data_IF_770579728710
#
_entry.id   IF_770579728710
#
_cell.length_a   1.000
_cell.length_b   1.000
_cell.length_c   1.000
_cell.angle_alpha   90.00
_cell.angle_beta   90.00
_cell.angle_gamma   90.00
#
_symmetry.space_group_name_H-M   'P 1'
#
loop_
_entity.id
_entity.type
_entity.pdbx_description
1 polymer ?
#
# COMPACT_ATOMS: atom_id res chain seq x y z
N UNK A 1 -5.89 27.82 2.25
CA UNK A 1 -6.10 26.65 1.35
C UNK A 1 -7.69 26.60 1.04
N UNK A 2 -8.51 26.65 0.06
CA UNK A 2 -9.37 26.32 -0.16
C UNK A 2 -9.88 24.88 -0.82
N UNK A 3 -10.95 24.62 0.36
CA UNK A 3 -10.83 22.87 0.81
C UNK A 3 -12.76 22.62 0.14
N UNK A 4 -12.87 22.46 -1.16
CA UNK A 4 -14.47 22.61 -1.61
C UNK A 4 -15.19 21.87 -1.36
N UNK A 5 -15.13 20.42 -0.73
CA UNK A 5 -15.58 19.70 -0.03
C UNK A 5 -16.23 19.70 1.15
N UNK A 6 -14.98 20.30 2.07
CA UNK A 6 -14.93 21.11 3.69
C UNK A 6 -15.69 22.17 3.96
N UNK A 7 -15.99 23.07 2.55
CA UNK A 7 -16.61 24.33 2.33
C UNK A 7 -17.54 24.26 2.36
N UNK A 8 -18.59 22.92 1.15
CA UNK A 8 -19.49 22.97 1.57
C UNK A 8 -20.11 21.94 2.91
N UNK A 9 -19.60 21.51 2.79
CA UNK A 9 -20.21 20.73 4.46
C UNK A 9 -20.19 21.94 5.58
N UNK A 10 -19.43 22.60 5.59
CA UNK A 10 -19.90 23.78 6.61
C UNK A 10 -20.95 24.41 6.02
N UNK A 11 -21.04 24.78 4.70
CA UNK A 11 -22.06 25.74 4.84
C UNK A 11 -23.66 25.16 5.01
N UNK A 12 -23.88 23.44 5.54
CA UNK A 12 -25.41 23.16 5.29
C UNK A 12 -25.41 22.49 6.90
N UNK A 13 -24.54 22.63 7.64
CA UNK A 13 -24.39 22.57 9.11
C UNK A 13 -25.92 23.15 10.11
N UNK A 14 -26.61 24.11 9.21
CA UNK A 14 -27.72 24.07 9.75
C UNK A 14 -29.04 23.69 9.20
N UNK A 15 -28.93 22.59 7.61
CA UNK A 15 -30.00 22.13 6.98
C UNK A 15 -30.82 20.77 7.68
N UNK A 16 -32.02 21.00 7.90
CA UNK A 16 -32.98 19.64 8.10
C UNK A 16 -32.63 18.41 6.84
N UNK A 17 -32.20 17.36 7.12
CA UNK A 17 -32.27 16.31 6.33
C UNK A 17 -33.15 15.07 6.36
N UNK A 18 -34.62 14.92 5.30
CA UNK A 18 -34.85 13.33 5.80
C UNK A 18 -33.84 12.67 5.05
N UNK A 19 -33.03 12.78 4.32
CA UNK A 19 -32.20 12.34 3.15
C UNK A 19 -30.88 11.15 4.27
N UNK A 20 -30.89 10.21 4.09
CA UNK A 20 -29.52 9.47 4.11
C UNK A 20 -28.21 10.65 4.85
N UNK A 21 -27.50 9.91 5.28
CA UNK A 21 -27.53 8.85 6.63
C UNK A 21 -28.51 9.28 7.66
N UNK A 22 -28.67 7.68 8.19
CA UNK A 22 -29.63 7.64 9.10
C UNK A 22 -29.83 8.30 10.63
N UNK A 23 -28.63 8.82 10.91
CA UNK A 23 -28.11 10.10 12.08
C UNK A 23 -28.41 11.35 11.82
N UNK A 24 -28.70 11.86 10.69
CA UNK A 24 -29.66 13.41 10.35
C UNK A 24 -28.45 14.09 10.88
N UNK A 25 -27.54 14.48 11.41
CA UNK A 25 -26.79 15.04 11.18
C UNK A 25 -26.04 15.58 10.15
N UNK A 26 -26.74 16.54 9.51
CA UNK A 26 -26.57 17.72 8.19
C UNK A 26 -25.53 18.63 8.54
N UNK A 27 -23.78 18.19 7.57
CA UNK A 27 -22.79 18.81 8.01
C UNK A 27 -21.11 18.25 8.30
N UNK A 28 -22.11 17.11 9.04
CA UNK A 28 -20.74 16.51 9.62
C UNK A 28 -20.84 15.32 9.01
N UNK A 29 -21.67 14.79 8.23
CA UNK A 29 -21.77 13.87 7.19
C UNK A 29 -23.30 13.52 6.19
N UNK A 30 -23.04 13.10 4.88
CA UNK A 30 -24.19 13.13 4.42
C UNK A 30 -24.12 12.23 2.90
N UNK A 31 -25.14 12.37 1.98
CA UNK A 31 -24.63 11.70 0.86
C UNK A 31 -25.16 12.67 -0.36
N UNK A 32 -25.42 11.70 -1.27
CA UNK A 32 -26.02 12.49 -2.33
C UNK A 32 -27.01 13.46 -2.34
N UNK A 33 -27.07 15.11 -2.25
CA UNK A 33 -27.82 15.68 -2.75
C UNK A 33 -27.84 16.87 -3.26
N UNK A 34 -28.86 17.49 -3.83
CA UNK A 34 -28.92 18.68 -4.99
C UNK A 34 -27.42 19.36 -4.42
N UNK A 35 -27.14 19.69 -3.53
CA UNK A 35 -26.01 20.71 -3.76
C UNK A 35 -24.90 19.85 -3.08
N UNK A 36 -24.88 18.75 -3.13
CA UNK A 36 -23.34 18.02 -2.45
C UNK A 36 -22.51 17.47 -3.66
N UNK A 37 -23.56 17.00 -5.02
CA UNK A 37 -22.63 16.47 -5.82
C UNK A 37 -22.92 15.08 -5.65
N UNK A 38 -22.44 14.44 -6.80
CA UNK A 38 -22.75 12.66 -6.94
C UNK A 38 -21.14 12.35 -7.33
N UNK A 39 -20.94 11.56 -6.70
CA UNK A 39 -19.44 10.83 -6.77
C UNK A 39 -19.22 10.17 -8.32
N UNK A 40 -20.43 9.63 -8.58
CA UNK A 40 -20.60 8.61 -9.46
C UNK A 40 -20.30 9.24 -11.20
N UNK A 41 -20.89 10.54 -10.74
CA UNK A 41 -21.53 11.59 -11.88
C UNK A 41 -20.91 12.85 -11.84
N UNK A 42 -19.82 13.31 -11.34
CA UNK A 42 -19.37 14.59 -10.22
C UNK A 42 -19.42 15.76 -11.27
N UNK A 43 -20.05 16.62 -11.52
CA UNK A 43 -20.57 17.91 -12.22
C UNK A 43 -20.10 18.72 -11.42
N UNK A 44 -20.04 19.10 -10.12
CA UNK A 44 -20.17 20.20 -8.72
C UNK A 44 -18.82 19.84 -7.91
N UNK A 45 -18.57 20.17 -6.68
CA UNK A 45 -17.62 20.56 -5.71
C UNK A 45 -16.85 19.11 -6.01
N UNK A 46 -17.34 17.78 -5.93
CA UNK A 46 -16.32 16.55 -6.27
C UNK A 46 -15.55 16.93 -7.47
N UNK A 47 -16.29 17.10 -8.60
CA UNK A 47 -15.24 17.35 -9.33
C UNK A 47 -14.03 18.13 -9.54
N UNK A 48 -14.87 19.62 -9.06
CA UNK A 48 -13.40 20.62 -8.60
C UNK A 48 -12.92 19.88 -8.02
N UNK A 49 -12.70 18.84 -6.82
CA UNK A 49 -11.87 18.87 -5.88
C UNK A 49 -11.26 17.53 -6.47
N UNK A 50 -11.84 16.63 -7.21
CA UNK A 50 -10.84 15.59 -8.25
C UNK A 50 -9.57 16.08 -9.26
N UNK A 51 -10.23 17.43 -9.71
CA UNK A 51 -9.66 18.05 -10.86
C UNK A 51 -8.33 18.38 -10.08
N UNK A 52 -8.89 19.12 -8.97
CA UNK A 52 -7.47 19.58 -8.01
C UNK A 52 -6.21 18.45 -7.75
N UNK A 53 -6.94 17.54 -7.58
CA UNK A 53 -6.19 15.74 -7.16
C UNK A 53 -5.20 15.83 -8.38
N UNK A 54 -6.29 15.34 -9.56
CA UNK A 54 -5.58 15.62 -10.49
C UNK A 54 -4.30 16.29 -10.87
N UNK A 55 -4.18 17.50 -10.62
CA UNK A 55 -2.90 18.67 -10.82
C UNK A 55 -2.38 18.47 -9.88
N UNK A 56 -2.72 18.47 -9.31
CA UNK A 56 -1.45 18.30 -7.61
C UNK A 56 -0.81 16.57 -7.73
N UNK A 57 -1.35 15.59 -8.41
CA UNK A 57 -0.47 14.40 -8.66
C UNK A 57 -0.13 14.44 -9.97
N UNK A 58 -0.02 15.17 -10.84
CA UNK A 58 0.23 15.34 -12.02
C UNK A 58 -0.46 13.78 -13.04
N UNK A 59 -1.66 14.09 -12.93
CA UNK A 59 -2.32 13.04 -13.43
C UNK A 59 -3.39 13.57 -14.59
N UNK A 60 -3.54 12.97 -15.65
CA UNK A 60 -4.59 13.33 -16.68
C UNK A 60 -6.14 13.05 -15.94
N UNK A 61 -6.35 11.88 -14.90
CA UNK A 61 -7.64 11.59 -14.01
C UNK A 61 -7.16 11.87 -13.42
N UNK A 62 -7.57 11.37 -11.89
CA UNK A 62 -8.04 11.00 -10.51
C UNK A 62 -8.76 10.80 -9.75
N UNK A 63 -9.51 10.11 -9.18
CA UNK A 63 -10.73 9.45 -8.78
C UNK A 63 -10.32 9.25 -6.75
N UNK A 64 -11.07 10.07 -6.42
CA UNK A 64 -11.34 9.51 -4.85
C UNK A 64 -11.90 8.13 -4.73
N UNK A 65 -11.28 7.98 -3.55
CA UNK A 65 -12.02 6.51 -3.01
C UNK A 65 -12.05 6.62 -1.94
N UNK A 66 -12.92 6.18 -1.01
CA UNK A 66 -12.99 5.71 0.61
C UNK A 66 -13.12 4.34 0.66
N UNK A 67 -12.31 3.58 0.51
CA UNK A 67 -12.56 1.78 0.38
C UNK A 67 -11.42 1.21 0.22
N UNK A 68 -10.26 2.31 0.64
CA UNK A 68 -8.70 2.59 0.16
C UNK A 68 -8.22 2.26 -0.81
N UNK A 69 -6.93 1.86 -0.67
CA UNK A 69 -6.15 1.66 -2.21
C UNK A 69 -6.44 0.37 -2.62
N UNK A 70 -7.36 -0.48 -1.58
CA UNK A 70 -7.72 -2.04 -2.18
C UNK A 70 -8.99 -1.84 -3.33
N UNK A 71 -9.71 -0.76 -3.50
CA UNK A 71 -10.43 -0.66 -4.53
C UNK A 71 -9.68 -0.31 -5.74
N UNK A 72 -8.37 0.67 -5.96
CA UNK A 72 -8.02 1.65 -6.46
C UNK A 72 -7.19 0.38 -7.58
N UNK A 73 -6.87 -1.17 -6.68
CA UNK A 73 -6.02 -1.64 -7.45
C UNK A 73 -6.57 -2.57 -8.11
N UNK A 74 -8.02 -2.91 -7.69
CA UNK A 74 -9.21 -3.69 -8.26
C UNK A 74 -9.30 -2.94 -9.55
N UNK A 75 -9.75 -1.74 -9.33
CA UNK A 75 -10.17 -0.72 -10.62
C UNK A 75 -8.67 -1.00 -12.00
N UNK A 76 -6.98 -0.64 -11.22
CA UNK A 76 -5.94 -0.87 -12.42
C UNK A 76 -6.42 -2.35 -13.33
N UNK A 77 -6.56 -3.16 -11.97
CA UNK A 77 -6.23 -4.23 -12.93
C UNK A 77 -7.71 -5.02 -13.72
N UNK A 78 -8.68 -4.05 -13.50
CA UNK A 78 -9.70 -4.14 -14.30
C UNK A 78 -9.74 -3.69 -15.72
N UNK A 79 -9.15 -2.45 -15.58
CA UNK A 79 -8.82 -1.61 -16.61
C UNK A 79 -7.83 -2.30 -17.63
N UNK A 80 -6.64 -2.90 -16.88
CA UNK A 80 -5.92 -3.80 -17.74
C UNK A 80 -7.10 -5.08 -18.57
N UNK A 81 -7.45 -5.39 -17.63
CA UNK A 81 -8.45 -6.54 -18.64
C UNK A 81 -9.13 -5.76 -19.43
N UNK A 82 -10.07 -4.81 -19.21
CA UNK A 82 -10.87 -3.76 -20.67
C UNK A 82 -10.42 -4.10 -21.51
N UNK A 83 -9.07 -3.29 -21.40
CA UNK A 83 -7.61 -3.46 -22.43
C UNK A 83 -7.28 -4.70 -22.95
N UNK A 84 -7.90 -5.72 -22.84
CA UNK A 84 -7.13 -6.95 -23.04
C UNK A 84 -5.91 -7.57 -22.99
N UNK A 85 -5.54 -6.96 -21.68
CA UNK A 85 -4.05 -7.38 -21.22
C UNK A 85 -4.45 -8.26 -20.17
N UNK A 86 -4.10 -9.39 -20.44
CA UNK A 86 -4.48 -10.24 -18.72
C UNK A 86 -3.51 -11.13 -18.29
N UNK A 87 -2.24 -10.97 -18.55
CA UNK A 87 -0.97 -11.00 -17.61
C UNK A 87 -0.45 -10.05 -17.18
N UNK A 88 -0.08 -9.75 -16.01
CA UNK A 88 0.52 -8.94 -15.30
C UNK A 88 1.92 -9.32 -14.41
N UNK A 89 2.97 -8.32 -14.61
CA UNK A 89 4.01 -8.78 -13.62
C UNK A 89 4.07 -8.31 -12.65
N UNK A 90 4.21 -8.84 -11.80
CA UNK A 90 4.17 -8.31 -10.27
C UNK A 90 4.69 -8.91 -9.03
N UNK A 91 5.50 -8.04 -8.00
CA UNK A 91 6.99 -8.90 -6.75
C UNK A 91 6.05 -9.44 -6.29
N UNK A 92 6.70 -11.21 -6.25
CA UNK A 92 6.50 -11.67 -5.02
C UNK A 92 6.12 -11.62 -3.75
N UNK A 93 6.20 -10.52 -3.30
CA UNK A 93 5.81 -9.83 -1.95
C UNK A 93 5.42 -8.18 -2.33
N UNK A 94 4.34 -8.47 -3.31
CA UNK A 94 3.41 -7.50 -3.20
C UNK A 94 2.66 -7.34 -2.27
N UNK A 95 1.42 -6.42 -2.46
CA UNK A 95 0.23 -6.78 -1.28
C UNK A 95 -0.47 -7.67 -1.69
N UNK A 96 -1.73 -8.26 -0.83
CA UNK A 96 -2.62 -9.61 -1.24
C UNK A 96 -3.36 -8.59 -1.82
N UNK A 97 -3.77 -7.77 -2.13
CA UNK A 97 -4.55 -7.22 -2.94
C UNK A 97 -4.56 -7.31 -4.28
N UNK A 98 -3.41 -7.27 -4.97
CA UNK A 98 -2.93 -7.69 -6.29
C UNK A 98 -3.82 -8.57 -6.79
N UNK A 99 -3.14 -9.96 -5.41
CA UNK A 99 -3.33 -11.21 -5.75
C UNK A 99 -4.77 -11.66 -5.78
N UNK A 100 -5.62 -10.92 -4.91
CA UNK A 100 -6.67 -10.91 -5.05
C UNK A 100 -7.56 -10.65 -5.98
N UNK A 101 -7.47 -9.31 -6.55
CA UNK A 101 -7.39 -8.80 -7.88
C UNK A 101 -6.92 -9.52 -9.06
N UNK A 102 -6.35 -10.47 -9.27
CA UNK A 102 -5.72 -11.23 -10.31
C UNK A 102 -6.75 -12.07 -10.73
N UNK A 103 -6.87 -12.83 -8.73
CA UNK A 103 -8.14 -14.04 -8.57
C UNK A 103 -9.23 -13.67 -9.52
N UNK A 104 -10.13 -12.63 -8.48
CA UNK A 104 -11.04 -12.59 -9.08
C UNK A 104 -11.39 -12.05 -9.82
N UNK A 105 -10.44 -11.43 -10.69
CA UNK A 105 -10.26 -11.18 -12.28
C UNK A 105 -10.49 -12.11 -13.33
N UNK A 106 -9.74 -12.80 -12.76
CA UNK A 106 -9.09 -14.20 -13.85
C UNK A 106 -8.01 -14.22 -14.78
N UNK A 107 -7.24 -13.03 -13.93
CA UNK A 107 -6.03 -12.30 -14.34
C UNK A 107 -4.94 -13.34 -14.23
N UNK A 108 -3.66 -13.51 -14.76
CA UNK A 108 -2.93 -14.41 -14.66
C UNK A 108 -1.54 -13.69 -13.90
N UNK A 109 -1.13 -13.47 -12.62
CA UNK A 109 0.48 -13.05 -12.02
C UNK A 109 1.68 -13.61 -13.16
N UNK A 110 2.37 -12.95 -13.46
CA UNK A 110 4.03 -13.74 -13.68
C UNK A 110 4.21 -12.89 -12.62
N UNK A 111 5.10 -13.80 -11.93
CA UNK A 111 6.12 -13.19 -10.47
C UNK A 111 7.12 -12.91 -10.91
N UNK A 112 8.20 -11.77 -10.38
CA UNK A 112 8.79 -11.20 -10.44
C UNK A 112 10.00 -11.33 -8.93
N UNK A 113 10.91 -12.33 -9.15
CA UNK A 113 11.35 -12.76 -8.15
C UNK A 113 12.62 -11.77 -7.48
N UNK A 114 12.22 -12.29 -6.16
CA UNK A 114 13.11 -11.22 -5.44
C UNK A 114 13.96 -12.14 -4.31
N UNK A 115 15.34 -11.61 -3.88
CA UNK A 115 15.65 -11.61 -3.11
C UNK A 115 15.56 -11.38 -1.38
N UNK A 116 16.12 -12.11 -0.47
CA UNK A 116 15.98 -11.18 0.94
C UNK A 116 17.51 -11.11 1.65
N UNK A 117 17.68 -9.97 1.69
CA UNK A 117 18.85 -9.19 2.71
C UNK A 117 18.37 -9.08 4.40
N UNK A 118 18.67 -9.66 5.11
CA UNK A 118 18.34 -9.88 6.76
C UNK A 118 17.11 -9.36 7.02
N UNK A 119 16.31 -10.44 6.63
CA UNK A 119 15.44 -10.69 6.76
C UNK A 119 13.79 -9.58 5.90
N UNK A 120 14.39 -8.99 5.00
CA UNK A 120 13.66 -7.80 4.29
C UNK A 120 13.65 -7.95 2.69
N UNK A 121 12.74 -8.06 1.97
CA UNK A 121 13.01 -8.22 0.70
C UNK A 121 13.72 -7.22 -0.37
N UNK A 122 14.27 -7.87 -1.14
CA UNK A 122 15.07 -7.16 -1.52
C UNK A 122 14.35 -6.42 -3.01
N UNK A 123 14.52 -4.56 -3.39
CA UNK A 123 13.70 -4.74 -4.65
C UNK A 123 14.24 -5.33 -5.52
N UNK A 124 13.17 -5.47 -6.90
CA UNK A 124 13.60 -5.99 -7.96
C UNK A 124 14.74 -6.09 -8.37
N UNK A 125 15.67 -6.38 -9.20
CA UNK A 125 16.65 -6.28 -10.26
C UNK A 125 15.88 -5.50 -11.96
N UNK A 126 16.72 -5.45 -12.55
CA UNK A 126 16.49 -4.96 -13.67
C UNK A 126 16.37 -6.50 -15.23
N UNK A 127 16.59 -7.06 -14.32
CA UNK A 127 16.80 -8.58 -15.19
C UNK A 127 16.03 -9.23 -14.87
N UNK A 128 15.30 -9.73 -13.55
CA UNK A 128 13.98 -10.07 -13.17
C UNK A 128 12.93 -9.36 -13.60
N UNK A 129 12.98 -7.67 -13.65
CA UNK A 129 11.88 -7.24 -14.38
C UNK A 129 11.78 -7.26 -16.02
N UNK A 130 12.85 -7.34 -16.63
CA UNK A 130 13.31 -7.78 -18.00
C UNK A 130 12.31 -9.19 -18.27
N UNK A 131 12.75 -10.54 -17.53
CA UNK A 131 12.17 -11.46 -17.74
C UNK A 131 10.82 -11.28 -17.49
N UNK A 132 10.61 -10.95 -16.11
CA UNK A 132 8.86 -11.26 -15.93
C UNK A 132 8.29 -10.22 -16.87
N UNK A 133 8.46 -9.22 -17.31
CA UNK A 133 7.68 -8.56 -18.66
C UNK A 133 7.57 -9.36 -20.00
N UNK A 134 8.56 -10.06 -20.33
CA UNK A 134 8.94 -10.61 -21.50
C UNK A 134 7.82 -11.68 -21.99
N UNK A 135 7.33 -12.53 -20.52
CA UNK A 135 6.10 -13.18 -20.38
C UNK A 135 4.46 -12.67 -19.80
N UNK A 136 4.84 -11.35 -19.93
CA UNK A 136 3.56 -10.45 -19.72
C UNK A 136 3.08 -9.28 -20.44
N UNK A 137 1.66 -8.47 -20.29
CA UNK A 137 1.04 -7.67 -20.71
C UNK A 137 1.06 -6.15 -20.06
N UNK A 138 1.71 -6.25 -19.00
CA UNK A 138 1.87 -5.11 -17.63
C UNK A 138 2.68 -5.29 -17.17
N UNK A 139 3.28 -4.55 -16.28
CA UNK A 139 4.04 -4.18 -15.01
C UNK A 139 3.54 -3.41 -13.79
N UNK A 140 3.27 -4.36 -13.03
CA UNK A 140 3.02 -3.87 -11.37
C UNK A 140 4.18 -3.44 -10.49
N UNK A 141 4.44 -2.44 -9.62
CA UNK A 141 5.38 -2.30 -8.86
C UNK A 141 4.59 -1.25 -7.92
N UNK A 142 5.16 -2.35 -6.55
CA UNK A 142 4.75 -1.04 -5.70
C UNK A 142 5.90 -0.64 -5.20
N UNK A 143 5.63 1.20 -4.81
CA UNK A 143 6.67 2.09 -4.47
C UNK A 143 5.81 3.17 -4.16
N UNK A 144 6.58 3.77 -2.46
CA UNK A 144 7.52 2.80 -2.23
C UNK A 144 7.16 1.43 -1.55
N UNK A 145 7.83 0.01 -1.05
CA UNK A 145 7.74 -0.70 -0.10
C UNK A 145 7.47 -0.66 0.80
N UNK A 146 6.84 -1.46 1.43
CA UNK A 146 6.40 -1.64 2.90
C UNK A 146 7.35 -1.09 3.85
N UNK A 147 8.64 -1.84 3.31
CA UNK A 147 9.84 -0.77 4.12
C UNK A 147 11.02 0.34 4.51
N UNK A 148 10.12 0.94 2.90
CA UNK A 148 10.52 2.14 2.60
C UNK A 148 11.65 2.38 1.23
N UNK A 149 11.81 1.55 0.76
CA UNK A 149 12.57 1.14 -0.23
C UNK A 149 11.73 1.67 -1.98
N UNK A 150 12.23 2.15 -2.78
CA UNK A 150 12.12 2.21 -4.25
C UNK A 150 12.48 1.38 -5.46
N UNK A 151 11.47 0.89 -6.15
CA UNK A 151 11.77 -0.07 -6.81
C UNK A 151 12.69 0.66 -8.15
N UNK A 152 13.21 0.43 -8.63
CA UNK A 152 13.78 1.24 -10.18
C UNK A 152 12.78 1.76 -10.77
N UNK A 153 12.06 2.45 -10.80
CA UNK A 153 10.76 2.92 -11.64
C UNK A 153 11.39 3.49 -12.89
N UNK A 154 12.51 4.07 -12.92
CA UNK A 154 13.11 4.85 -14.25
C UNK A 154 13.26 3.55 -15.02
N UNK A 155 14.14 2.37 -14.84
CA UNK A 155 14.17 1.58 -15.57
C UNK A 155 13.00 0.49 -16.24
N UNK A 156 12.13 0.47 -14.79
CA UNK A 156 10.79 -0.22 -15.13
C UNK A 156 10.11 0.44 -16.03
N UNK A 157 10.26 1.90 -16.44
CA UNK A 157 9.64 2.90 -17.56
C UNK A 157 9.60 2.73 -18.82
N UNK A 158 11.47 2.57 -18.31
CA UNK A 158 11.82 1.95 -19.93
C UNK A 158 11.70 1.04 -20.53
N UNK A 159 11.77 -0.64 -19.50
CA UNK A 159 11.05 -1.42 -20.21
C UNK A 159 10.10 -1.89 -20.58
N UNK A 160 8.76 -0.81 -19.83
CA UNK A 160 7.41 -1.02 -20.26
C UNK A 160 7.44 0.34 -21.70
N UNK A 161 7.77 1.11 -21.88
CA UNK A 161 7.97 1.98 -22.95
C UNK A 161 8.73 1.46 -24.23
N UNK A 162 9.75 0.61 -24.31
CA UNK A 162 10.12 -0.13 -25.08
C UNK A 162 9.50 -0.88 -25.56
N UNK A 163 8.65 -1.94 -24.92
CA UNK A 163 7.58 -3.13 -25.03
C UNK A 163 6.67 -2.69 -25.53
N UNK A 164 5.92 -1.52 -24.98
CA UNK A 164 5.00 -0.84 -25.71
C UNK A 164 3.79 -1.18 -24.80
N UNK A 165 4.43 -1.70 -23.34
CA UNK A 165 3.23 -2.42 -22.23
C UNK A 165 2.93 -0.93 -21.16
N UNK A 166 2.09 -1.22 -21.07
CA UNK A 166 1.72 -0.07 -19.03
C UNK A 166 2.43 -0.67 -18.04
N UNK A 167 3.04 0.54 -17.39
CA UNK A 167 3.56 0.25 -16.18
C UNK A 167 2.22 0.48 -14.71
N UNK A 168 2.21 0.40 -14.13
CA UNK A 168 1.76 0.05 -12.58
C UNK A 168 1.80 0.59 -11.46
N UNK A 169 1.90 1.41 -10.49
CA UNK A 169 2.48 1.68 -9.26
C UNK A 169 1.16 1.45 -8.19
N UNK A 170 1.32 0.05 -7.09
CA UNK A 170 0.77 0.30 -5.71
C UNK A 170 1.58 1.43 -5.37
N UNK A 171 1.32 2.76 -5.21
CA UNK A 171 2.07 3.64 -4.82
C UNK A 171 0.95 3.93 -3.10
N UNK A 172 0.41 3.09 -2.69
CA UNK A 172 -0.28 3.03 -1.41
C UNK A 172 0.73 3.41 0.02
N UNK A 173 1.45 3.37 0.04
CA UNK A 173 2.70 4.42 1.12
C UNK A 173 3.26 5.43 0.37
N UNK A 174 2.63 6.04 -0.71
CA UNK A 174 3.89 6.99 -1.80
C UNK A 174 2.98 8.51 -1.53
N UNK A 175 2.15 8.81 -1.10
CA UNK A 175 0.99 9.76 -1.22
C UNK A 175 1.71 10.99 -0.61
N UNK A 176 3.00 10.91 0.23
CA UNK A 176 3.51 12.17 0.78
C UNK A 176 4.47 12.49 -0.24
N UNK A 177 4.24 12.04 -1.28
CA UNK A 177 5.87 11.68 -2.23
C UNK A 177 5.31 12.73 -3.60
N UNK A 178 3.65 12.78 -3.30
CA UNK A 178 3.52 14.03 -4.45
C UNK A 178 4.00 15.47 -4.67
N UNK A 179 4.28 15.46 -6.04
CA UNK A 179 5.17 16.78 -5.87
C UNK A 179 7.11 16.48 -6.54
N UNK A 180 7.14 15.56 -5.87
CA UNK A 180 8.46 14.85 -5.65
C UNK A 180 8.90 14.14 -7.26
N UNK A 181 10.27 14.18 -7.47
CA UNK A 181 10.71 13.26 -8.43
C UNK A 181 10.69 11.24 -7.96
N UNK A 182 10.29 11.29 -6.83
CA UNK A 182 10.07 9.83 -6.75
C UNK A 182 8.82 9.49 -6.78
N UNK A 183 7.76 10.74 -6.99
CA UNK A 183 6.40 9.81 -6.89
C UNK A 183 5.91 9.03 -8.39
N UNK A 184 5.58 8.15 -8.02
CA UNK A 184 4.90 7.01 -8.93
C UNK A 184 4.29 7.28 -9.88
N UNK A 185 3.79 8.73 -9.89
CA UNK A 185 3.07 9.59 -11.03
C UNK A 185 4.01 10.05 -12.20
N UNK A 186 5.78 10.32 -12.22
CA UNK A 186 6.76 10.66 -12.68
C UNK A 186 6.80 9.66 -13.95
N UNK A 187 6.49 8.06 -13.46
CA UNK A 187 6.34 6.85 -14.65
C UNK A 187 5.78 5.84 -14.54
N UNK A 188 4.49 6.07 -13.85
CA UNK A 188 3.69 4.90 -13.86
C UNK A 188 2.36 5.56 -14.96
N UNK A 189 1.75 4.41 -15.65
CA UNK A 189 0.37 5.29 -16.17
C UNK A 189 -0.73 5.33 -15.87
N UNK A 190 -0.58 4.16 -14.38
CA UNK A 190 -1.99 4.45 -13.84
C UNK A 190 -1.30 4.02 -12.35
N UNK A 191 -1.54 4.93 -11.31
CA UNK A 191 -1.07 4.32 -9.91
C UNK A 191 -2.17 4.46 -8.96
N UNK A 192 -2.18 4.19 -7.76
CA UNK A 192 -3.07 4.43 -6.64
C UNK A 192 -2.80 5.15 -5.35
N UNK A 193 -2.48 6.43 -4.42
CA UNK A 193 -2.44 6.37 -3.39
C UNK A 193 -3.15 6.41 -2.41
N UNK A 194 -2.60 5.47 -1.32
CA UNK A 194 -3.23 5.54 0.30
C UNK A 194 -3.05 6.50 0.84
N UNK A 195 -3.81 7.89 0.29
CA UNK A 195 -3.44 9.41 0.94
C UNK A 195 -3.81 8.51 2.88
N UNK A 196 -4.51 8.29 3.34
CA UNK A 196 -4.82 8.18 5.04
C UNK A 196 -3.14 7.02 5.58
N UNK A 197 -2.23 6.69 4.44
CA UNK A 197 -1.13 6.13 4.99
C UNK A 197 -0.14 7.20 5.95
N UNK A 198 -0.30 8.10 5.03
CA UNK A 198 1.21 9.04 4.78
C UNK A 198 1.30 10.26 4.35
N UNK A 199 -0.63 10.70 4.45
CA UNK A 199 -0.90 11.92 4.60
C UNK A 199 -2.07 11.98 5.55
N UNK A 200 -2.26 13.23 6.32
CA UNK A 200 -3.28 13.64 7.14
C UNK A 200 -4.77 13.32 7.14
N UNK A 201 -5.12 12.07 5.71
CA UNK A 201 -6.51 12.21 5.91
C UNK A 201 -7.06 10.89 7.50
N UNK A 202 -8.63 10.69 6.79
CA UNK A 202 -9.65 9.58 7.44
C UNK A 202 -8.76 8.38 6.65
N UNK A 203 -8.59 7.13 7.96
CA UNK A 203 -8.52 5.97 7.81
C UNK A 203 -9.71 5.53 6.13
N UNK A 204 -9.26 4.85 5.25
CA UNK A 204 -9.98 4.29 3.35
C UNK A 204 -9.72 5.51 2.91
N UNK A 205 -8.99 6.56 3.40
CA UNK A 205 -9.07 7.96 2.23
C UNK A 205 -7.98 7.21 1.25
N UNK A 206 -8.28 6.99 -0.31
CA UNK A 206 -7.35 6.80 -1.55
C UNK A 206 -7.53 7.78 -2.75
N UNK A 207 -6.51 8.00 -3.66
CA UNK A 207 -6.39 8.29 -4.66
C UNK A 207 -6.54 6.99 -6.00
N UNK A 208 -7.20 7.13 -6.70
CA UNK A 208 -6.52 6.48 -8.25
C UNK A 208 -6.30 7.16 -9.26
N UNK A 209 -4.87 7.30 -10.21
CA UNK A 209 -5.03 8.09 -10.96
C UNK A 209 -4.55 7.30 -12.34
N UNK A 210 -5.20 8.00 -13.34
CA UNK A 210 -3.76 7.61 -14.46
C UNK A 210 -4.03 8.39 -15.35
N UNK A 211 -3.15 8.14 -16.83
CA UNK A 211 -2.66 9.60 -17.74
C UNK A 211 -3.00 8.67 -18.89
N UNK A 212 -3.28 9.20 -20.22
CA UNK A 212 -3.26 9.04 -21.57
C UNK A 212 -4.85 8.70 -21.54
N UNK A 213 -4.51 7.13 -22.55
CA UNK A 213 -5.88 6.54 -22.63
C UNK A 213 -6.49 5.63 -21.92
N UNK A 214 -5.46 5.56 -20.43
CA UNK A 214 -5.73 4.78 -19.18
C UNK A 214 -6.82 5.63 -18.57
N UNK A 215 -7.11 6.71 -18.73
CA UNK A 215 -8.23 7.11 -18.24
C UNK A 215 -9.57 7.03 -17.93
N UNK A 216 -9.86 6.58 -19.45
CA UNK A 216 -11.05 5.79 -19.70
C UNK A 216 -10.97 4.88 -18.94
N UNK A 217 -10.39 3.69 -19.18
CA UNK A 217 -9.92 2.11 -19.03
C UNK A 217 -10.55 2.18 -17.39
N UNK A 218 -9.70 3.27 -16.44
CA UNK A 218 -9.66 3.30 -15.26
C UNK A 218 -10.92 3.75 -14.41
N UNK A 219 -11.47 4.61 -15.26
CA UNK A 219 -13.15 5.40 -14.96
C UNK A 219 -13.73 4.33 -15.10
N UNK A 220 -14.17 3.07 -15.64
CA UNK A 220 -14.74 2.23 -15.98
C UNK A 220 -14.29 0.84 -14.89
N UNK A 221 -13.58 0.91 -14.51
CA UNK A 221 -12.61 0.35 -13.52
C UNK A 221 -13.32 1.08 -11.76
N UNK A 222 -13.19 2.34 -11.67
CA UNK A 222 -13.69 2.95 -10.73
C UNK A 222 -15.03 2.44 -10.41
N UNK A 223 -15.89 2.87 -11.52
CA UNK A 223 -17.23 2.41 -11.58
C UNK A 223 -17.77 1.15 -10.82
N UNK A 224 -16.84 0.12 -11.00
CA UNK A 224 -17.22 -1.34 -10.86
C UNK A 224 -16.82 -1.47 -8.99
N UNK A 225 -16.21 -0.79 -8.82
CA UNK A 225 -15.14 -1.25 -7.22
C UNK A 225 -15.45 -0.37 -6.44
N UNK A 226 -15.75 0.61 -6.74
CA UNK A 226 -16.26 2.47 -5.78
C UNK A 226 -17.56 1.80 -5.02
N UNK A 227 -17.75 1.72 -3.94
CA UNK A 227 -18.75 2.09 -3.19
C UNK A 227 -19.76 3.20 -4.06
N UNK A 228 -21.19 2.95 -3.94
CA UNK A 228 -22.13 3.94 -4.24
C UNK A 228 -22.92 4.61 -3.14
N UNK A 229 -22.37 4.83 -1.87
CA UNK A 229 -22.39 5.47 -1.09
C UNK A 229 -21.30 6.09 -0.14
N UNK A 230 -20.93 6.76 -0.84
CA UNK A 230 -19.25 7.41 -0.64
C UNK A 230 -18.95 8.61 0.32
N UNK A 231 -18.23 8.56 2.02
CA UNK A 231 -18.40 8.91 2.93
C UNK A 231 -18.18 10.30 2.57
N UNK A 232 -18.45 11.45 3.14
CA UNK A 232 -18.17 12.57 2.49
C UNK A 232 -17.15 13.73 3.33
N UNK A 233 -17.29 13.02 4.46
CA UNK A 233 -16.38 13.15 5.46
C UNK A 233 -14.73 12.88 5.69
N UNK A 234 -14.88 11.62 4.64
CA UNK A 234 -13.41 10.90 3.85
C UNK A 234 -13.01 11.28 2.62
N UNK A 235 -13.94 11.70 1.80
CA UNK A 235 -13.84 12.57 0.73
C UNK A 235 -13.14 14.08 0.87
N UNK A 236 -13.83 14.71 2.21
CA UNK A 236 -13.36 16.31 2.49
C UNK A 236 -11.60 15.92 3.14
N UNK A 237 -11.70 14.45 3.45
CA UNK A 237 -10.26 14.84 4.58
C UNK A 237 -8.69 14.57 3.45
N UNK A 238 -9.50 13.66 1.97
CA UNK A 238 -8.49 13.45 1.08
C UNK A 238 -8.42 14.57 0.40
N UNK A 239 -9.01 15.20 0.22
CA UNK A 239 -8.56 16.90 -0.59
C UNK A 239 -8.28 17.78 0.21
N UNK A 240 -8.27 18.04 2.06
CA UNK A 240 -7.50 18.43 2.76
C UNK A 240 -5.91 18.23 2.58
N UNK A 241 -5.68 16.71 2.87
CA UNK A 241 -4.53 16.12 3.15
C UNK A 241 -3.70 16.20 1.70
N UNK A 242 -4.41 15.91 0.62
CA UNK A 242 -3.24 16.42 -0.59
C UNK A 242 -2.63 18.08 -0.72
N UNK A 243 -3.85 19.16 -0.65
CA UNK A 243 -3.22 20.07 0.18
C UNK A 243 -2.17 20.77 1.03
N UNK A 244 -2.25 19.15 2.24
CA UNK A 244 -1.18 19.27 3.38
C UNK A 244 0.09 19.98 3.06
N UNK A 245 0.69 21.09 3.84
CA UNK A 245 1.94 21.19 3.31
C UNK A 245 2.82 20.74 3.49
N UNK A 246 4.16 19.98 3.33
CA UNK A 246 5.18 19.81 3.53
C UNK A 246 6.05 20.49 4.31
N UNK A 247 6.55 19.57 5.89
CA UNK A 247 7.36 20.18 6.97
C UNK A 247 8.66 19.35 6.46
N UNK A 248 9.69 20.25 6.21
CA UNK A 248 10.87 20.29 6.38
C UNK A 248 11.59 20.00 7.76
N UNK A 249 10.62 20.69 8.79
CA UNK A 249 11.43 20.23 10.18
C UNK A 249 11.16 18.99 10.66
N UNK A 250 10.14 18.42 9.82
CA UNK A 250 9.66 17.17 10.67
C UNK A 250 10.15 15.96 9.89
N UNK A 251 10.36 15.84 8.72
CA UNK A 251 11.38 15.45 7.71
C UNK A 251 13.52 15.17 8.30
N UNK A 252 14.02 16.70 8.76
CA UNK A 252 15.02 16.63 8.98
C UNK A 252 15.29 15.82 10.73
N UNK A 253 13.76 15.47 11.46
CA UNK A 253 13.47 15.15 12.64
C UNK A 253 14.18 13.40 12.34
N UNK A 254 13.08 13.23 11.37
CA UNK A 254 12.95 11.75 11.31
C UNK A 254 14.34 11.31 10.90
N UNK A 255 15.09 11.97 10.05
CA UNK A 255 16.70 11.53 9.41
C UNK A 255 17.40 11.42 10.54
N UNK A 256 17.28 12.34 11.32
CA UNK A 256 17.98 12.24 12.60
C UNK A 256 17.48 11.36 13.80
N UNK A 257 16.58 11.16 14.08
CA UNK A 257 16.05 9.81 14.79
C UNK A 257 16.63 8.66 13.93
N UNK A 258 15.84 8.29 12.87
CA UNK A 258 16.87 6.93 12.18
C UNK A 258 18.16 6.70 12.27
N UNK A 259 18.80 7.94 12.46
CA UNK A 259 20.52 7.65 13.00
C UNK A 259 20.83 7.51 14.07
N UNK A 260 19.77 8.05 15.30
CA UNK A 260 20.54 7.76 16.89
C UNK A 260 19.76 6.51 16.98
N UNK A 261 19.08 5.95 15.90
CA UNK A 261 18.02 4.43 16.56
C UNK A 261 18.55 3.28 15.86
N UNK A 262 19.94 3.51 14.81
CA UNK A 262 20.44 2.64 13.78
C UNK A 262 19.36 1.77 13.02
N UNK A 263 18.42 2.73 12.60
CA UNK A 263 17.23 2.52 11.55
C UNK A 263 17.82 2.20 10.52
N UNK A 264 17.02 1.03 9.71
CA UNK A 264 17.42 0.88 8.13
C UNK A 264 17.91 2.23 7.31
N UNK A 265 18.89 2.04 6.52
CA UNK A 265 19.20 2.89 5.24
C UNK A 265 18.02 3.01 4.26
N UNK A 266 16.84 3.30 4.83
CA UNK A 266 15.86 3.63 3.15
C UNK A 266 15.93 4.68 3.05
N UNK A 267 15.16 4.69 1.64
CA UNK A 267 14.95 5.81 1.16
C UNK A 267 13.53 6.61 1.36
N UNK A 268 12.79 6.12 2.40
CA UNK A 268 11.37 6.91 2.80
C UNK A 268 11.92 7.47 4.31
N UNK A 269 11.86 9.19 4.10
CA UNK A 269 11.98 9.45 5.87
C UNK A 269 10.75 8.75 6.68
N UNK A 270 9.44 8.83 5.79
CA UNK A 270 8.68 8.46 6.66
C UNK A 270 8.42 7.09 7.31
N UNK A 271 9.25 6.16 7.44
CA UNK A 271 9.32 5.04 7.49
C UNK A 271 10.47 4.65 8.37
N UNK A 272 10.55 4.42 9.83
CA UNK A 272 11.75 4.46 10.78
C UNK A 272 11.64 3.13 10.98
N UNK A 273 12.62 2.03 10.16
CA UNK A 273 12.60 0.52 10.69
C UNK A 273 13.87 0.31 11.56
N UNK A 274 13.50 -0.04 12.69
CA UNK A 274 14.45 -0.60 13.65
C UNK A 274 14.69 -1.73 13.95
N UNK A 275 16.21 -1.95 13.64
CA UNK A 275 16.92 -3.58 14.13
C UNK A 275 15.96 -3.65 16.20
N UNK A 276 15.57 -4.79 16.02
CA UNK A 276 15.49 -5.15 17.33
C UNK A 276 15.87 -6.75 17.44
N UNK A 277 16.07 -7.63 15.89
CA UNK A 277 16.21 -9.02 15.91
C UNK A 277 14.94 -9.70 16.82
N UNK A 278 15.72 -10.93 17.25
CA UNK A 278 14.77 -11.81 18.34
C UNK A 278 14.23 -10.69 19.78
N UNK A 279 15.09 -9.41 20.16
CA UNK A 279 14.07 -8.98 20.93
C UNK A 279 12.63 -7.71 20.41
N UNK A 280 12.64 -8.06 19.16
CA UNK A 280 11.15 -7.34 18.72
C UNK A 280 9.89 -7.34 19.41
N UNK A 281 9.72 -8.21 20.06
CA UNK A 281 8.29 -8.73 20.72
C UNK A 281 7.81 -8.10 22.34
N UNK A 282 9.95 -8.17 23.01
CA UNK A 282 9.98 -7.27 23.99
C UNK A 282 9.90 -5.88 23.83
N UNK A 283 10.80 -5.31 22.78
CA UNK A 283 10.49 -4.28 22.42
C UNK A 283 9.15 -3.09 22.05
N UNK A 284 8.03 -4.07 21.47
CA UNK A 284 7.08 -3.62 21.23
C UNK A 284 6.17 -3.73 22.66
N UNK A 285 6.60 -4.94 23.01
CA UNK A 285 5.37 -4.76 24.13
C UNK A 285 6.01 -3.42 25.52
N UNK A 286 6.78 -3.30 25.12
CA UNK A 286 7.43 -2.34 26.16
C UNK A 286 7.36 -0.86 25.67
N UNK A 287 7.22 -0.47 24.70
CA UNK A 287 6.75 0.89 23.86
C UNK A 287 5.30 1.03 24.11
N UNK A 288 4.24 0.05 24.04
CA UNK A 288 2.98 -0.28 24.05
C UNK A 288 2.45 -0.03 25.23
N UNK A 289 2.71 -0.47 26.57
CA UNK A 289 2.67 -0.11 27.53
C UNK A 289 2.92 1.45 28.12
N UNK A 290 3.76 2.05 27.46
CA UNK A 290 4.22 3.84 27.11
C UNK A 290 3.31 4.08 26.08
N UNK A 291 2.20 4.02 25.48
CA UNK A 291 1.74 4.38 24.76
C UNK A 291 2.23 4.85 23.32
N UNK A 292 2.83 4.14 22.93
CA UNK A 292 3.69 4.25 22.12
C UNK A 292 3.54 2.83 20.62
N UNK A 293 2.55 2.89 20.06
CA UNK A 293 2.44 2.13 19.23
C UNK A 293 2.88 1.80 17.59
N UNK A 294 3.92 0.78 17.12
CA UNK A 294 4.76 0.60 15.83
C UNK A 294 3.80 0.46 14.93
N UNK A 295 3.94 0.26 13.75
CA UNK A 295 2.68 0.19 12.48
C UNK A 295 3.07 -1.06 12.42
N UNK A 296 4.47 -2.22 12.65
CA UNK A 296 4.25 -3.87 12.45
C UNK A 296 5.50 -3.98 12.98
N UNK A 297 5.31 -5.05 13.62
CA UNK A 297 6.99 -5.96 14.07
C UNK A 297 6.50 -7.07 13.34
N UNK A 298 7.91 -7.82 12.61
CA UNK A 298 8.14 -8.73 11.33
C UNK A 298 8.58 -9.65 12.18
N UNK A 299 8.94 -9.63 13.93
CA UNK A 299 9.92 -10.25 14.25
C UNK A 299 11.79 -10.40 14.52
N UNK A 300 11.94 -9.14 13.56
CA UNK A 300 13.20 -8.79 13.15
C UNK A 300 13.42 -6.86 13.49
N UNK A 301 12.38 -6.49 13.35
CA UNK A 301 11.88 -4.88 12.97
C UNK A 301 10.47 -4.54 13.31
N UNK A 302 10.92 -3.47 14.15
CA UNK A 302 9.69 -2.30 14.22
C UNK A 302 9.90 -1.38 13.21
N UNK A 303 8.58 -1.11 13.37
CA UNK A 303 8.80 -0.19 12.24
C UNK A 303 7.25 1.11 12.52
N UNK A 304 7.67 2.44 12.89
CA UNK A 304 7.20 3.59 12.79
C UNK A 304 6.98 4.26 11.78
N UNK A 305 5.61 4.54 11.20
CA UNK A 305 5.18 5.09 10.00
C UNK A 305 4.78 6.27 10.49
N UNK A 306 5.78 7.61 9.73
CA UNK A 306 5.54 9.00 9.88
C UNK A 306 4.72 9.34 9.11
N UNK A 307 3.75 10.76 9.29
CA UNK A 307 3.55 11.86 8.06
C UNK A 307 4.17 13.61 8.03
N UNK A 308 3.66 14.11 7.63
CA UNK A 308 4.02 15.39 7.46
C UNK A 308 3.52 16.18 8.69
N UNK A 309 2.04 15.60 9.37
CA UNK A 309 1.49 15.46 10.78
C UNK A 309 2.43 15.08 12.15
N UNK A 310 3.18 14.38 12.05
CA UNK A 310 3.91 13.91 12.94
C UNK A 310 4.88 15.06 13.46
N UNK A 311 4.52 15.30 15.13
CA UNK A 311 5.03 16.46 15.72
C UNK A 311 6.25 16.29 16.58
N UNK A 312 7.60 17.01 15.85
CA UNK A 312 8.83 16.43 16.31
C UNK A 312 8.78 16.03 18.02
N UNK A 313 8.34 16.23 18.40
CA UNK A 313 8.17 15.89 20.24
C UNK A 313 7.95 14.69 20.12
N UNK A 314 7.23 13.93 19.25
CA UNK A 314 6.80 12.42 19.42
C UNK A 314 7.97 11.89 18.95
N UNK A 315 9.05 11.89 18.05
CA UNK A 315 10.25 11.60 17.76
C UNK A 315 10.95 11.25 18.61
N UNK A 316 11.42 12.59 19.39
CA UNK A 316 12.19 12.68 20.33
C UNK A 316 11.32 12.11 21.66
N UNK A 317 10.58 11.16 21.86
CA UNK A 317 9.47 10.69 22.42
C UNK A 317 10.16 9.26 22.21
N UNK A 318 9.97 8.68 20.69
CA UNK A 318 10.08 7.89 20.50
C UNK A 318 11.57 7.25 20.27
N UNK A 319 12.64 8.05 20.12
CA UNK A 319 14.09 8.18 20.32
C UNK A 319 14.31 7.70 21.38
N UNK A 320 14.43 8.38 22.84
CA UNK A 320 14.14 8.20 23.93
C UNK A 320 13.68 6.62 24.66
N UNK A 321 12.85 6.31 24.21
CA UNK A 321 12.62 5.00 24.38
C UNK A 321 12.49 4.00 23.83
N UNK A 322 13.30 3.97 22.81
CA UNK A 322 13.51 2.95 21.34
C UNK A 322 15.31 2.80 22.48
N UNK A 323 15.76 4.15 22.32
CA UNK A 323 17.63 3.62 22.09
C UNK A 323 18.21 2.94 23.29
N UNK A 324 17.50 2.89 24.80
CA UNK A 324 17.80 1.89 25.78
C UNK A 324 17.50 0.56 25.22
N UNK A 325 16.73 -0.27 24.24
CA UNK A 325 16.48 -1.53 24.33
C UNK A 325 17.40 -2.14 23.39
N UNK A 326 17.61 -3.54 24.09
CA UNK A 326 18.36 -4.36 24.19
C UNK A 326 17.86 -4.70 22.49
N UNK A 327 18.79 -5.15 21.53
CA UNK A 327 19.36 -5.50 20.39
C UNK A 327 19.54 -7.02 20.33
N UNK A 328 18.92 -7.89 19.45
CA UNK A 328 19.01 -9.41 19.41
C UNK A 328 19.73 -9.43 17.82
N UNK A 329 19.75 -10.70 17.43
CA UNK A 329 20.27 -11.24 16.32
C UNK A 329 18.85 -11.34 15.37
N UNK A 330 19.56 -10.98 14.22
CA UNK A 330 18.24 -10.89 12.53
C UNK A 330 18.48 -11.89 12.04
N UNK A 331 17.64 -12.20 11.32
CA UNK A 331 17.27 -13.21 10.55
C UNK A 331 18.44 -13.01 8.85
N UNK A 332 18.64 -14.43 9.13
CA UNK A 332 19.83 -14.86 7.51
C UNK A 332 19.03 -14.33 6.50
N UNK A 333 19.89 -13.80 5.61
CA UNK A 333 19.18 -13.72 4.00
C UNK A 333 18.95 -14.92 3.64
N UNK A 334 17.97 -14.97 2.78
CA UNK A 334 17.35 -16.16 2.26
C UNK A 334 17.13 -15.55 0.52
N UNK A 335 17.25 -16.35 -0.32
CA UNK A 335 17.06 -16.51 -1.64
C UNK A 335 15.36 -16.69 -1.95
N UNK A 336 14.89 -15.68 -2.61
CA UNK A 336 13.28 -16.31 -2.87
C UNK A 336 13.16 -16.91 -4.05
N UNK A 337 13.43 -18.71 -3.86
CA UNK A 337 13.14 -19.51 -4.69
C UNK A 337 11.99 -18.74 -6.45
N UNK A 338 12.87 -18.92 -7.29
CA UNK A 338 12.46 -18.25 -8.81
C UNK A 338 10.65 -19.11 -8.99
N UNK A 339 10.32 -19.00 -10.09
CA UNK A 339 8.73 -19.20 -10.35
C UNK A 339 8.60 -21.38 -10.69
N UNK A 340 8.17 -21.86 -9.43
CA UNK A 340 7.96 -23.06 -8.93
C UNK A 340 6.53 -23.38 -10.16
N UNK A 341 6.58 -24.28 -10.71
CA UNK A 341 5.01 -24.47 -10.82
C UNK A 341 5.23 -25.97 -10.67
N UNK A 342 3.81 -26.88 -10.32
CA UNK A 342 3.23 -28.30 -10.51
C UNK A 342 2.09 -28.70 -10.02
N UNK A 343 1.87 -29.40 -9.33
CA UNK A 343 0.54 -29.88 -8.19
C UNK A 343 0.75 -29.53 -7.11
N UNK A 344 -0.36 -28.65 -6.42
CA UNK A 344 -0.45 -28.29 -4.92
C UNK A 344 -1.15 -29.08 -4.07
N UNK A 345 -0.69 -29.08 -2.81
CA UNK A 345 -1.10 -30.11 -1.93
C UNK A 345 -1.20 -29.09 -0.52
N UNK A 346 -2.74 -29.19 -0.13
CA UNK A 346 -3.21 -28.63 0.65
C UNK A 346 -2.71 -29.33 2.27
N UNK A 347 -1.84 -29.15 3.40
CA UNK A 347 -1.68 -29.33 4.60
C UNK A 347 -1.33 -28.77 5.82
N UNK A 348 -1.51 -29.45 6.82
CA UNK A 348 -1.27 -28.59 8.01
C UNK A 348 -0.29 -27.55 8.09
N UNK A 349 -0.49 -26.90 8.84
CA UNK A 349 0.66 -24.91 8.79
C UNK A 349 2.05 -26.02 9.49
N UNK A 350 1.70 -26.72 10.57
CA UNK A 350 2.80 -27.60 11.23
C UNK A 350 3.82 -27.89 11.27
N UNK A 351 3.30 -28.79 9.59
CA UNK A 351 4.02 -29.83 8.88
C UNK A 351 4.40 -29.47 7.62
N UNK A 352 4.46 -28.50 7.04
CA UNK A 352 4.90 -27.74 6.07
C UNK A 352 6.12 -27.05 6.62
N UNK A 353 7.42 -27.33 6.78
CA UNK A 353 8.72 -27.00 7.33
C UNK A 353 9.07 -27.56 5.91
N UNK A 354 9.80 -26.66 5.22
CA UNK A 354 10.84 -27.38 4.11
C UNK A 354 10.02 -27.34 2.83
N UNK A 355 8.91 -27.48 3.41
CA UNK A 355 7.85 -27.62 2.18
C UNK A 355 8.12 -26.14 1.30
N UNK A 356 7.82 -25.93 -0.14
CA UNK A 356 7.90 -24.99 -0.82
C UNK A 356 6.41 -24.09 -1.23
N UNK A 357 6.37 -22.96 -0.27
CA UNK A 357 5.40 -22.61 -0.27
C UNK A 357 4.23 -22.34 -1.83
N UNK A 358 2.63 -22.99 -2.19
CA UNK A 358 1.76 -22.51 -3.47
C UNK A 358 1.68 -21.33 -3.46
N UNK A 359 1.33 -21.11 -2.65
CA UNK A 359 0.31 -19.45 -2.40
C UNK A 359 0.38 -18.96 -1.18
N UNK A 360 0.78 -16.98 -1.75
CA UNK A 360 1.46 -16.48 -0.38
C UNK A 360 0.44 -16.70 0.95
N UNK A 361 1.21 -16.57 1.66
CA UNK A 361 0.55 -16.52 2.99
C UNK A 361 1.01 -15.74 4.29
N UNK A 362 0.57 -14.63 5.07
CA UNK A 362 1.27 -13.93 6.05
C UNK A 362 0.21 -13.21 7.31
N UNK A 363 0.56 -12.21 7.62
CA UNK A 363 -0.34 -11.82 8.59
C UNK A 363 -0.52 -10.53 8.23
N UNK A 364 -2.07 -10.35 9.22
CA UNK A 364 -3.02 -9.39 9.13
C UNK A 364 -3.19 -7.94 10.19
N UNK A 365 -2.46 -6.84 10.17
CA UNK A 365 -1.53 -6.41 9.29
C UNK A 365 -0.22 -6.97 9.18
N UNK A 366 0.91 -6.78 8.08
CA UNK A 366 0.39 -5.99 6.92
C UNK A 366 0.12 -6.20 6.28
N UNK A 367 -0.51 -7.43 5.88
CA UNK A 367 -0.95 -7.56 4.43
C UNK A 367 0.11 -8.13 3.66
N UNK A 368 1.18 -8.08 3.67
CA UNK A 368 2.34 -8.45 3.24
C UNK A 368 2.94 -10.24 2.97
N UNK A 369 3.16 -10.69 2.16
CA UNK A 369 3.49 -11.94 2.77
C UNK A 369 4.97 -12.38 3.65
N UNK A 370 4.58 -13.33 4.67
CA UNK A 370 5.77 -13.49 5.45
C UNK A 370 6.28 -14.69 4.75
N UNK A 371 5.65 -15.66 3.88
CA UNK A 371 6.29 -16.49 3.05
C UNK A 371 5.59 -16.24 1.85
N UNK A 372 6.23 -15.73 0.83
CA UNK A 372 5.81 -15.89 -0.43
C UNK A 372 5.55 -16.95 -1.22
N UNK A 373 4.63 -17.45 -2.25
CA UNK A 373 5.05 -18.25 -3.48
C UNK A 373 6.40 -18.53 -3.76
N UNK A 374 6.63 -19.87 -3.88
CA UNK A 374 7.73 -20.54 -4.44
C UNK A 374 9.00 -20.48 -3.04
N UNK A 375 8.88 -19.73 -1.98
CA UNK A 375 9.33 -19.80 -0.52
C UNK A 375 9.50 -21.06 0.01
N UNK A 376 10.88 -21.20 0.42
CA UNK A 376 10.53 -22.64 1.53
C UNK A 376 9.85 -21.91 2.80
N UNK A 377 8.98 -22.87 3.79
CA UNK A 377 8.37 -22.35 4.57
C UNK A 377 9.37 -22.65 5.80
N UNK A 378 9.45 -22.19 6.77
CA UNK A 378 10.54 -22.08 7.72
C UNK A 378 9.85 -22.15 8.90
N UNK A 379 10.79 -22.48 10.04
CA UNK A 379 9.81 -23.18 11.52
C UNK A 379 9.69 -22.03 12.30
N UNK A 380 10.50 -20.85 11.84
CA UNK A 380 10.12 -19.22 12.17
C UNK A 380 9.05 -18.65 11.48
N UNK A 381 9.22 -18.48 10.44
CA UNK A 381 7.77 -18.23 9.58
C UNK A 381 5.96 -18.83 10.32
N UNK A 382 6.47 -20.15 10.76
CA UNK A 382 5.48 -21.09 10.95
C UNK A 382 4.69 -20.66 12.51
N UNK A 383 5.98 -20.41 13.25
CA UNK A 383 5.78 -20.16 14.76
C UNK A 383 5.08 -18.72 14.92
N UNK A 384 5.60 -17.78 14.07
CA UNK A 384 4.80 -16.52 14.18
C UNK A 384 2.90 -16.81 13.41
N UNK A 385 2.85 -17.38 11.98
CA UNK A 385 1.59 -16.92 11.75
C UNK A 385 0.38 -17.95 12.30
N UNK A 386 1.58 -18.96 13.44
CA UNK A 386 0.72 -19.59 14.42
C UNK A 386 0.19 -18.89 15.94
N UNK A 387 0.91 -17.68 15.98
CA UNK A 387 0.69 -16.89 17.13
C UNK A 387 -0.35 -15.94 16.50
N UNK A 388 -0.28 -15.54 14.92
CA UNK A 388 -1.01 -14.67 14.70
C UNK A 388 -2.53 -14.41 15.27
N UNK A 389 -2.69 -13.31 15.25
CA UNK A 389 -4.38 -13.29 15.52
C UNK A 389 -5.29 -13.44 14.06
N UNK A 390 -5.01 -12.73 13.00
CA UNK A 390 -5.29 -12.69 12.20
C UNK A 390 -4.16 -12.77 10.66
N UNK A 391 -4.27 -13.89 9.88
CA UNK A 391 -4.06 -14.60 8.74
C UNK A 391 -4.48 -14.19 7.59
N UNK A 392 -3.70 -13.96 6.38
CA UNK A 392 -4.04 -14.54 5.06
C UNK A 392 -3.66 -15.82 3.94
N UNK A 393 -4.06 -16.34 3.22
CA UNK A 393 -3.49 -16.98 2.26
C UNK A 393 -3.47 -18.84 3.04
N UNK A 394 -3.85 -18.51 4.42
CA UNK A 394 -3.91 -19.90 5.17
C UNK A 394 -5.66 -19.96 5.39
N UNK A 395 -6.02 -21.81 5.17
CA UNK A 395 -7.49 -22.42 5.24
C UNK A 395 -7.49 -23.32 5.97
N UNK A 396 -8.24 -23.12 7.38
CA UNK A 396 -8.38 -23.83 8.89
C UNK A 396 -7.16 -24.15 9.46
N UNK A 397 -6.26 -23.59 9.14
CA UNK A 397 -4.82 -23.45 10.01
C UNK A 397 -3.59 -24.57 8.56
N UNK A 398 -4.90 -24.69 7.48
CA UNK A 398 -3.40 -25.61 6.68
C UNK A 398 -3.12 -24.55 5.46
N UNK A 399 -1.85 -24.75 5.07
CA UNK A 399 -1.14 -23.76 4.10
C UNK A 399 -1.15 -24.69 2.80
N UNK A 400 -0.81 -24.08 1.55
CA UNK A 400 -0.79 -24.54 -0.09
C UNK A 400 0.70 -24.78 -0.56
N UNK A 401 1.27 -25.50 -0.81
CA UNK A 401 2.91 -25.84 -0.76
C UNK A 401 2.58 -26.89 -2.05
N UNK A 402 3.36 -26.89 -2.85
CA UNK A 402 4.01 -27.67 -4.10
C UNK A 402 3.96 -29.34 -3.72
N UNK A 403 3.54 -30.21 -4.73
CA UNK A 403 4.03 -31.25 -4.20
C UNK A 403 4.97 -31.72 -4.92
N UNK A 404 5.58 -32.56 -4.15
CA UNK A 404 6.71 -33.34 -4.81
C UNK A 404 6.49 -33.89 -6.54
#
# INVERSE_FOLDING_TARGET
MRCHIADMLRAQKRHISFHTPGHKRAGADITELSYSDDLSDPTGVLALAQADAARILGADASFFLTDGSTSGIYAMLFALRRAGKMRVAVPVYAHKSVFHACEALGMTPVYIAQGIREGIPCQPTEDALSQALSQADALLLTSPDYYGFFPPLAAARALCGGAGKPLLADGAHGSHLHGTPMHAANFADMWVDGVHKSLPAFTQGAVVSAKGTWTRFLAEGVEFFRTSSPSYPILASIEYALKYPSDSRTEAAAVRAKRELGALDNDDWTKIVVPFGSCADAAQSFLERRGVYPEFNDGNYLMFYLSPATRVRQLKKLVRLCRPLARGELCSDAPVAGMVGGKTVTMPLSEAVGRTCARACGIVPPCVPLIARGEVVTPQAVRRLLKAKHTFGLTDGKILVFGE
#
